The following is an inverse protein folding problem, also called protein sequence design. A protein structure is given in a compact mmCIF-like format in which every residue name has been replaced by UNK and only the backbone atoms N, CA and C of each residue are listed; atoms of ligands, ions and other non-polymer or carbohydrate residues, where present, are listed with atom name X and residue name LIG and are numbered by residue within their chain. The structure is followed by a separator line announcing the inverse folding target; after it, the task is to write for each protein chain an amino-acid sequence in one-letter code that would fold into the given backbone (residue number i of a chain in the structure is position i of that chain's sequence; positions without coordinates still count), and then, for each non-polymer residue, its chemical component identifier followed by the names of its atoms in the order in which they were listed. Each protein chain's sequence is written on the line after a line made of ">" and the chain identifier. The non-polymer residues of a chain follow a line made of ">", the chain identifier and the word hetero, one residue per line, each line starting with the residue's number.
data_IF_140999365507
#
_entry.id   IF_140999365507
#
_cell.length_a   1.000
_cell.length_b   1.000
_cell.length_c   1.000
_cell.angle_alpha   90.00
_cell.angle_beta   90.00
_cell.angle_gamma   90.00
#
_symmetry.space_group_name_H-M   'P 1'
#
loop_
_entity.id
_entity.type
_entity.pdbx_description
1 polymer ?
#
# COMPACT_ATOMS: atom_id res chain seq x y z
N UNK A 1 21.65 11.10 -32.91
CA UNK A 1 20.60 11.54 -31.69
C UNK A 1 21.12 13.00 -31.61
N UNK A 2 19.96 14.25 -31.93
CA UNK A 2 20.19 15.53 -32.65
C UNK A 2 20.85 16.14 -30.23
N UNK A 3 21.49 16.86 -30.16
CA UNK A 3 21.98 17.90 -29.45
C UNK A 3 21.06 18.15 -28.36
N UNK A 4 19.36 18.41 -29.13
CA UNK A 4 18.50 18.92 -28.40
C UNK A 4 17.86 17.50 -27.85
N UNK A 5 17.43 16.42 -28.16
CA UNK A 5 17.01 15.11 -27.06
C UNK A 5 18.21 15.50 -26.40
N UNK A 6 19.04 15.17 -26.13
CA UNK A 6 20.03 15.06 -25.11
C UNK A 6 20.19 16.66 -23.91
N UNK A 7 19.91 17.46 -24.24
CA UNK A 7 19.47 18.69 -23.53
C UNK A 7 18.52 18.54 -22.98
N UNK A 8 17.05 17.94 -23.17
CA UNK A 8 15.73 17.66 -22.89
C UNK A 8 15.93 16.48 -21.97
N UNK A 9 17.10 15.34 -22.42
CA UNK A 9 16.99 14.78 -21.43
C UNK A 9 17.90 14.84 -20.09
N UNK A 10 19.10 15.80 -20.15
CA UNK A 10 19.96 16.25 -19.04
C UNK A 10 18.50 17.23 -18.07
N UNK A 11 17.77 17.99 -18.92
CA UNK A 11 17.00 18.88 -17.96
C UNK A 11 16.10 18.29 -17.36
N UNK A 12 15.61 16.62 -18.12
CA UNK A 12 14.76 15.58 -16.55
C UNK A 12 15.30 15.55 -15.83
N UNK A 13 16.31 14.94 -15.95
CA UNK A 13 17.16 13.99 -15.04
C UNK A 13 17.86 15.05 -13.34
N UNK A 14 17.94 16.80 -14.12
CA UNK A 14 18.25 17.57 -12.94
C UNK A 14 16.85 17.74 -12.41
N UNK A 15 15.80 17.88 -12.61
CA UNK A 15 14.33 18.23 -12.25
C UNK A 15 14.21 17.00 -11.31
N UNK A 16 14.44 15.79 -11.79
CA UNK A 16 13.95 14.39 -10.99
C UNK A 16 15.43 15.02 -9.51
N UNK A 17 16.41 14.70 -9.82
CA UNK A 17 17.35 14.84 -9.04
C UNK A 17 16.74 15.84 -7.90
N UNK A 18 16.83 17.44 -8.45
CA UNK A 18 16.16 18.30 -7.53
C UNK A 18 15.15 17.84 -6.91
N UNK A 19 14.19 17.21 -7.11
CA UNK A 19 13.03 16.54 -6.58
C UNK A 19 13.11 15.85 -5.31
N UNK A 20 14.23 14.78 -5.60
CA UNK A 20 14.67 13.85 -4.97
C UNK A 20 15.67 14.19 -3.83
N UNK A 21 16.23 15.58 -3.64
CA UNK A 21 16.67 16.05 -2.79
C UNK A 21 15.88 16.80 -2.31
N UNK A 22 14.94 17.63 -2.54
CA UNK A 22 14.01 18.35 -2.00
C UNK A 22 13.16 17.28 -0.58
N UNK A 23 12.59 15.61 -1.18
CA UNK A 23 11.76 15.14 -0.74
C UNK A 23 13.35 14.84 0.68
N UNK A 24 14.00 14.32 0.20
CA UNK A 24 15.04 13.65 1.03
C UNK A 24 15.27 14.51 2.08
N UNK A 25 15.39 15.89 2.03
CA UNK A 25 15.61 17.15 2.84
C UNK A 25 14.15 17.54 4.35
N UNK A 26 13.15 17.40 3.21
CA UNK A 26 11.84 17.15 3.65
C UNK A 26 11.75 15.87 4.79
N UNK A 27 12.17 14.76 4.23
CA UNK A 27 12.41 13.70 5.42
C UNK A 27 13.41 13.84 6.42
N UNK A 28 13.81 15.05 6.49
CA UNK A 28 15.15 15.07 7.83
C UNK A 28 16.32 14.83 7.32
N UNK A 29 17.17 14.28 6.12
CA UNK A 29 18.18 13.70 5.71
C UNK A 29 18.98 15.21 5.36
N UNK A 30 19.95 15.23 6.06
CA UNK A 30 21.31 16.52 6.29
C UNK A 30 22.19 16.02 5.43
N UNK A 31 22.56 15.17 4.96
CA UNK A 31 24.02 14.88 4.24
C UNK A 31 23.69 13.60 3.48
N UNK A 32 24.87 13.05 2.89
CA UNK A 32 25.35 11.94 2.11
C UNK A 32 26.25 11.50 2.67
N UNK A 33 26.75 11.04 3.73
CA UNK A 33 28.09 10.51 3.96
C UNK A 33 28.20 9.37 2.69
N UNK A 34 29.13 9.65 1.90
CA UNK A 34 30.03 9.27 1.12
C UNK A 34 31.13 7.82 1.35
N UNK A 35 30.53 7.02 2.53
CA UNK A 35 31.84 5.58 2.85
C UNK A 35 32.27 5.23 1.37
N UNK A 36 32.59 5.78 0.84
CA UNK A 36 33.63 4.79 -0.18
C UNK A 36 34.37 3.48 1.00
N UNK A 37 33.71 2.23 0.57
CA UNK A 37 34.31 1.69 1.31
C UNK A 37 35.73 0.56 0.20
N UNK A 38 37.23 1.00 0.57
CA UNK A 38 37.84 0.44 -0.45
C UNK A 38 37.66 -1.57 -1.08
N UNK A 39 37.39 -1.42 -2.21
CA UNK A 39 37.20 -2.89 -2.77
C UNK A 39 37.77 -4.42 -2.35
N UNK A 40 36.75 -4.67 -1.62
CA UNK A 40 36.74 -5.81 -0.77
C UNK A 40 37.02 -6.62 -1.98
N UNK A 41 37.55 -7.29 -2.83
CA UNK A 41 37.63 -8.29 -3.72
C UNK A 41 37.33 -9.62 -3.01
N UNK A 42 36.11 -10.03 -3.61
CA UNK A 42 35.40 -11.08 -3.50
C UNK A 42 36.28 -12.36 -3.84
N UNK A 43 36.97 -13.10 -2.95
CA UNK A 43 37.32 -14.68 -3.04
C UNK A 43 36.11 -15.30 -2.61
N UNK A 44 35.98 -15.71 -3.98
CA UNK A 44 34.75 -17.22 -4.14
C UNK A 44 35.19 -18.43 -3.52
N UNK A 45 35.36 -18.74 -2.26
CA UNK A 45 35.31 -20.40 -1.28
C UNK A 45 33.77 -20.85 -1.98
N UNK A 46 34.55 -21.79 -2.78
CA UNK A 46 33.45 -22.80 -2.98
C UNK A 46 33.33 -24.05 -1.79
N UNK A 47 32.38 -23.68 -0.64
CA UNK A 47 31.67 -24.66 -0.29
C UNK A 47 31.40 -25.72 -1.15
N UNK A 48 32.15 -26.98 -0.99
CA UNK A 48 31.16 -28.25 -1.44
C UNK A 48 29.84 -28.56 -0.60
N UNK A 49 29.12 -28.87 -1.15
CA UNK A 49 27.92 -29.59 -0.54
C UNK A 49 27.75 -31.30 -0.44
N UNK A 50 27.46 -31.81 0.27
CA UNK A 50 27.32 -32.92 0.78
C UNK A 50 26.22 -33.82 0.06
N UNK A 51 26.47 -34.23 -1.14
CA UNK A 51 25.26 -35.25 -1.85
C UNK A 51 25.08 -36.38 -1.03
N UNK A 52 23.83 -36.36 -0.28
CA UNK A 52 22.86 -37.44 0.04
C UNK A 52 22.43 -38.20 -1.09
N UNK A 53 21.93 -39.24 -1.02
CA UNK A 53 21.37 -40.29 -2.38
C UNK A 53 19.72 -39.28 -2.62
N UNK A 54 19.39 -38.68 -3.87
CA UNK A 54 17.74 -38.94 -3.81
C UNK A 54 17.45 -40.31 -4.18
N UNK A 55 16.55 -41.06 -3.44
CA UNK A 55 15.34 -41.98 -3.63
C UNK A 55 14.25 -41.72 -4.56
N UNK A 56 14.56 -42.27 -5.41
CA UNK A 56 13.70 -42.25 -6.55
C UNK A 56 12.30 -42.94 -6.47
N UNK A 57 11.40 -41.92 -6.17
CA UNK A 57 9.71 -42.54 -6.05
C UNK A 57 9.29 -43.06 -7.58
N UNK A 58 8.91 -44.32 -7.49
CA UNK A 58 7.83 -44.62 -8.97
C UNK A 58 6.89 -44.22 -8.49
N UNK A 59 6.40 -43.33 -9.75
CA UNK A 59 5.04 -43.26 -9.97
C UNK A 59 4.47 -44.12 -10.92
N UNK A 60 3.28 -44.61 -10.19
CA UNK A 60 2.65 -45.38 -11.14
C UNK A 60 2.25 -44.97 -12.48
N UNK A 61 1.93 -46.06 -13.42
CA UNK A 61 1.60 -45.94 -14.63
C UNK A 61 -0.30 -46.02 -14.39
N UNK A 62 -0.97 -44.83 -14.94
CA UNK A 62 -2.13 -45.13 -15.53
C UNK A 62 -2.21 -44.36 -16.57
N UNK A 63 -2.57 -44.92 -17.89
CA UNK A 63 -2.72 -44.64 -18.75
C UNK A 63 -3.37 -43.24 -19.71
N UNK A 64 -2.76 -42.70 -20.39
CA UNK A 64 -3.85 -41.25 -21.29
C UNK A 64 -4.34 -41.99 -22.39
N UNK A 65 -5.44 -41.95 -22.06
CA UNK A 65 -7.03 -41.65 -22.36
C UNK A 65 -7.57 -40.30 -23.27
N UNK A 66 -6.71 -40.37 -24.69
CA UNK A 66 -7.32 -39.34 -25.80
C UNK A 66 -8.16 -39.49 -25.61
N UNK A 67 -9.06 -38.24 -25.65
CA UNK A 67 -10.67 -37.71 -25.93
C UNK A 67 -10.88 -36.20 -25.30
N UNK A 68 -10.37 -35.43 -26.40
CA UNK A 68 -10.94 -34.07 -26.37
C UNK A 68 -12.44 -33.77 -26.50
N UNK A 69 -13.23 -33.62 -25.50
CA UNK A 69 -14.65 -33.57 -25.30
C UNK A 69 -14.60 -32.10 -25.83
N UNK A 70 -15.08 -31.89 -26.75
CA UNK A 70 -15.90 -30.23 -27.41
C UNK A 70 -16.80 -29.86 -26.21
N UNK A 71 -16.75 -29.19 -25.44
CA UNK A 71 -17.33 -28.84 -24.45
C UNK A 71 -18.20 -27.68 -24.88
N UNK A 72 -19.20 -27.94 -25.88
CA UNK A 72 -20.36 -26.64 -25.81
C UNK A 72 -20.86 -26.52 -24.41
N UNK A 73 -20.21 -26.05 -23.38
CA UNK A 73 -21.20 -26.08 -22.03
C UNK A 73 -22.33 -25.24 -22.46
N UNK A 74 -23.35 -26.00 -22.52
CA UNK A 74 -25.31 -25.02 -21.97
C UNK A 74 -25.05 -24.07 -21.70
N UNK A 75 -24.06 -23.43 -20.69
CA UNK A 75 -24.08 -22.29 -19.75
C UNK A 75 -22.98 -21.10 -20.09
N UNK A 76 -23.11 -20.14 -21.25
CA UNK A 76 -21.83 -19.32 -21.50
C UNK A 76 -21.19 -18.90 -20.62
N UNK A 77 -19.91 -18.57 -21.01
CA UNK A 77 -18.65 -18.19 -20.05
C UNK A 77 -19.18 -17.34 -18.65
N UNK A 78 -19.10 -18.45 -17.64
CA UNK A 78 -19.87 -17.36 -16.62
C UNK A 78 -18.22 -16.83 -15.70
N UNK A 79 -17.72 -16.14 -16.48
CA UNK A 79 -16.86 -14.76 -16.21
C UNK A 79 -17.35 -14.16 -15.37
N UNK A 80 -18.06 -13.95 -14.17
CA UNK A 80 -18.94 -12.79 -13.36
C UNK A 80 -17.40 -11.76 -13.56
N UNK A 81 -18.32 -10.86 -14.32
CA UNK A 81 -17.30 -9.29 -13.87
C UNK A 81 -16.20 -9.26 -12.95
N UNK A 82 -15.50 -8.80 -13.04
CA UNK A 82 -14.53 -8.41 -11.61
C UNK A 82 -15.57 -7.31 -10.69
N UNK A 83 -15.55 -8.37 -9.39
CA UNK A 83 -16.20 -7.10 -8.33
C UNK A 83 -15.70 -5.93 -8.33
N UNK A 84 -16.66 -5.01 -8.80
CA UNK A 84 -16.16 -3.39 -8.72
C UNK A 84 -16.75 -2.54 -7.58
N UNK A 85 -16.14 -2.35 -6.77
CA UNK A 85 -17.01 -1.12 -5.49
C UNK A 85 -17.27 -0.50 -6.25
N UNK A 86 -18.99 -0.67 -6.82
CA UNK A 86 -19.81 0.21 -7.22
C UNK A 86 -19.97 2.01 -6.18
N UNK A 87 -20.07 3.27 -6.61
CA UNK A 87 -20.14 4.45 -6.04
C UNK A 87 -21.50 4.29 -5.37
N UNK A 88 -21.35 4.26 -4.13
CA UNK A 88 -22.42 4.65 -2.59
C UNK A 88 -22.95 5.91 -2.55
N UNK A 89 -23.97 6.32 -2.30
CA UNK A 89 -24.92 7.47 -2.10
C UNK A 89 -25.00 7.86 -0.72
N UNK A 90 -24.26 6.58 0.21
CA UNK A 90 -23.44 6.55 2.14
C UNK A 90 -22.94 7.90 2.09
N UNK A 91 -23.32 8.51 3.36
CA UNK A 91 -22.65 9.36 3.73
C UNK A 91 -21.73 9.06 4.38
N UNK A 92 -20.87 9.48 4.63
CA UNK A 92 -19.58 9.36 6.04
C UNK A 92 -20.31 9.46 7.33
N UNK A 93 -21.29 10.19 7.75
CA UNK A 93 -22.05 10.40 9.13
C UNK A 93 -22.70 8.96 9.16
N UNK A 94 -23.78 8.80 8.12
CA UNK A 94 -24.17 7.18 8.03
C UNK A 94 -23.18 5.91 8.64
N UNK A 95 -22.00 6.04 7.71
CA UNK A 95 -20.82 4.58 7.71
C UNK A 95 -20.97 5.13 9.80
N UNK A 96 -20.30 6.03 10.40
CA UNK A 96 -19.93 6.15 11.17
C UNK A 96 -20.88 6.15 12.52
N UNK A 97 -22.22 6.51 12.11
CA UNK A 97 -23.08 5.94 13.25
C UNK A 97 -23.76 4.75 13.46
N UNK A 98 -23.58 4.06 12.20
CA UNK A 98 -23.34 2.51 12.33
C UNK A 98 -22.10 1.89 12.98
N UNK A 99 -21.03 2.41 12.70
CA UNK A 99 -19.71 2.45 13.46
C UNK A 99 -19.94 2.35 15.28
N UNK A 100 -20.14 3.76 15.55
CA UNK A 100 -20.90 3.39 16.87
C UNK A 100 -20.06 3.36 17.84
N UNK A 101 -20.72 2.88 18.76
CA UNK A 101 -19.33 2.57 19.88
C UNK A 101 -19.26 0.87 19.43
N UNK A 102 -18.71 0.83 18.22
CA UNK A 102 -18.71 -0.38 18.17
C UNK A 102 -18.04 -1.84 19.11
N UNK A 103 -18.17 -2.78 18.85
CA UNK A 103 -18.06 -3.96 19.53
C UNK A 103 -18.05 -5.25 19.01
N UNK A 104 -17.62 -4.84 17.81
CA UNK A 104 -17.56 -6.52 17.14
C UNK A 104 -16.54 -7.28 17.13
N UNK A 105 -15.19 -6.54 17.39
CA UNK A 105 -13.99 -7.44 17.64
C UNK A 105 -13.57 -7.28 18.92
N UNK A 106 -12.68 -8.17 19.75
CA UNK A 106 -12.04 -7.62 20.78
C UNK A 106 -11.43 -6.25 21.16
N UNK A 107 -10.89 -5.39 19.81
CA UNK A 107 -10.01 -4.19 19.70
C UNK A 107 -10.92 -3.42 20.81
N UNK A 108 -12.31 -3.38 20.34
CA UNK A 108 -12.71 -2.74 21.39
C UNK A 108 -12.94 -2.39 22.96
N UNK A 109 -11.96 -3.48 23.60
CA UNK A 109 -11.47 -3.16 24.65
C UNK A 109 -10.52 -2.34 25.34
N UNK A 110 -9.60 -2.42 24.29
CA UNK A 110 -8.36 -1.57 24.48
C UNK A 110 -8.29 -0.26 23.73
N UNK A 111 -9.42 0.21 23.30
CA UNK A 111 -9.11 1.37 22.78
C UNK A 111 -9.42 2.11 23.77
N UNK A 112 -9.14 3.67 23.66
CA UNK A 112 -9.81 4.77 24.17
C UNK A 112 -10.59 5.34 23.28
N UNK A 113 -10.41 5.50 22.29
CA UNK A 113 -11.54 6.00 20.71
C UNK A 113 -11.56 4.96 19.81
N UNK A 114 -12.35 5.34 19.14
CA UNK A 114 -12.46 5.04 17.99
C UNK A 114 -11.82 6.00 16.94
N UNK A 115 -10.88 5.42 15.91
CA UNK A 115 -10.59 6.52 14.83
C UNK A 115 -10.72 6.26 13.28
N UNK A 116 -11.60 7.27 13.27
CA UNK A 116 -12.53 7.74 11.92
C UNK A 116 -11.51 7.56 10.63
N UNK A 117 -11.80 7.75 9.31
CA UNK A 117 -10.89 8.60 8.47
C UNK A 117 -10.67 10.09 8.71
N UNK A 118 -9.61 10.67 7.79
CA UNK A 118 -9.69 11.77 8.14
C UNK A 118 -9.28 12.70 6.56
N UNK A 119 -9.85 13.55 6.13
CA UNK A 119 -9.27 14.69 4.97
C UNK A 119 -10.18 14.48 4.05
N UNK A 120 -10.04 14.51 2.67
CA UNK A 120 -11.21 15.17 1.55
C UNK A 120 -12.08 13.93 1.31
N UNK A 121 -12.95 13.72 1.45
CA UNK A 121 -14.16 12.95 1.41
C UNK A 121 -14.44 12.77 -0.52
N UNK A 122 -13.98 13.82 -1.16
CA UNK A 122 -14.01 13.60 -2.83
C UNK A 122 -12.32 13.58 -3.37
N UNK A 123 -11.42 12.93 -2.23
CA UNK A 123 -10.34 12.62 -2.40
C UNK A 123 -9.79 11.84 -3.96
N UNK A 124 -9.08 12.28 -4.54
CA UNK A 124 -8.73 11.22 -5.54
C UNK A 124 -7.55 10.15 -5.35
N UNK A 125 -7.12 10.20 -4.14
CA UNK A 125 -5.62 9.68 -3.51
C UNK A 125 -5.99 9.40 -1.89
N UNK A 126 -6.23 8.60 -1.83
CA UNK A 126 -6.65 7.93 -0.43
C UNK A 126 -5.27 7.04 0.26
N UNK A 127 -5.31 7.12 1.57
CA UNK A 127 -3.83 6.40 2.08
C UNK A 127 -4.61 5.25 3.00
N UNK A 128 -4.17 4.41 3.20
CA UNK A 128 -5.24 2.91 4.13
C UNK A 128 -3.79 2.44 4.98
N UNK A 129 -3.34 2.63 6.45
CA UNK A 129 -2.88 1.77 7.25
C UNK A 129 -3.55 0.55 7.84
N UNK A 130 -3.08 0.26 8.85
CA UNK A 130 -3.37 -0.79 9.07
C UNK A 130 -4.15 -0.83 10.65
N UNK A 131 -3.79 0.14 11.46
CA UNK A 131 -4.57 0.53 12.91
C UNK A 131 -4.10 1.38 13.39
N UNK A 132 -4.19 2.58 14.23
CA UNK A 132 -4.39 3.40 15.29
C UNK A 132 -3.74 2.98 16.05
N UNK A 133 -2.40 3.85 16.03
CA UNK A 133 -0.87 3.94 17.80
C UNK A 133 -2.18 4.50 19.05
N UNK A 134 -0.70 4.46 19.81
CA UNK A 134 -1.38 5.37 20.73
C UNK A 134 -2.00 6.83 21.32
N UNK A 135 -0.88 7.84 20.06
CA UNK A 135 -1.41 8.98 19.76
C UNK A 135 -2.69 9.38 19.17
N UNK A 136 -2.96 8.38 18.15
CA UNK A 136 -4.09 8.20 17.06
C UNK A 136 -5.22 8.00 17.80
N UNK A 137 -5.29 6.79 18.85
CA UNK A 137 -6.72 6.49 20.08
C UNK A 137 -6.79 7.20 20.89
N UNK A 138 -5.80 7.94 21.46
CA UNK A 138 -5.92 9.42 22.42
C UNK A 138 -6.38 10.56 21.47
N UNK A 139 -6.53 11.30 20.14
CA UNK A 139 -6.72 12.37 20.05
C UNK A 139 -7.55 11.87 18.70
N UNK A 140 -8.38 10.72 18.56
CA UNK A 140 -9.66 10.29 17.76
C UNK A 140 -9.24 10.42 16.30
N UNK A 141 -7.56 10.71 15.94
CA UNK A 141 -7.54 11.20 14.62
C UNK A 141 -6.46 9.99 13.80
N UNK A 142 -6.52 9.59 12.52
CA UNK A 142 -5.71 8.71 11.84
C UNK A 142 -3.84 9.59 11.80
N UNK A 143 -3.53 8.74 12.21
CA UNK A 143 -1.31 9.05 11.37
C UNK A 143 -1.18 10.38 12.07
N UNK A 144 -1.69 10.83 13.56
CA UNK A 144 -1.33 11.95 14.31
C UNK A 144 0.53 12.09 14.83
N UNK A 145 0.58 10.63 15.59
CA UNK A 145 1.94 10.56 15.97
C UNK A 145 3.40 10.44 15.18
N UNK A 146 4.56 10.17 15.66
CA UNK A 146 5.73 10.37 14.64
C UNK A 146 5.52 9.50 13.31
N UNK A 147 4.81 8.57 13.27
CA UNK A 147 5.04 8.06 11.69
C UNK A 147 3.67 8.88 11.07
N UNK A 148 2.65 9.25 11.51
CA UNK A 148 1.68 10.01 10.96
C UNK A 148 2.32 11.29 10.47
N UNK A 149 3.07 12.53 11.25
CA UNK A 149 3.73 13.31 10.78
C UNK A 149 4.99 13.26 9.67
N UNK A 150 5.79 11.61 9.26
CA UNK A 150 6.34 11.06 8.45
C UNK A 150 5.44 11.41 7.18
N UNK A 151 4.21 10.40 7.47
CA UNK A 151 3.65 10.24 6.05
C UNK A 151 2.80 11.68 5.82
N UNK A 152 2.80 13.05 6.50
CA UNK A 152 2.19 14.59 5.75
C UNK A 152 3.16 14.76 5.03
N UNK A 153 5.01 14.47 5.32
CA UNK A 153 5.99 14.91 4.44
C UNK A 153 6.08 14.02 3.49
N UNK A 154 5.29 13.23 3.38
CA UNK A 154 5.90 12.16 2.23
C UNK A 154 4.25 12.95 1.14
N UNK A 155 2.94 13.17 1.08
CA UNK A 155 1.88 13.56 1.04
C UNK A 155 2.39 15.16 0.51
N UNK A 156 2.71 15.47 1.20
CA UNK A 156 4.08 17.12 0.45
C UNK A 156 4.95 16.96 -0.47
N UNK A 157 5.90 15.99 -0.35
CA UNK A 157 6.43 16.00 -1.13
C UNK A 157 6.00 15.31 -2.43
N UNK A 158 4.87 14.61 -2.68
CA UNK A 158 4.14 14.21 -3.92
C UNK A 158 3.10 15.73 -4.44
N UNK A 159 3.52 16.91 -3.95
CA UNK A 159 2.63 17.77 -4.28
C UNK A 159 0.96 18.34 -4.02
N UNK A 160 0.57 17.01 -2.67
CA UNK A 160 -0.42 17.36 -2.12
C UNK A 160 -0.34 17.81 -0.77
N UNK A 161 -1.53 18.42 -0.07
CA UNK A 161 -2.03 19.10 1.14
C UNK A 161 -2.16 17.53 2.09
N UNK A 162 -1.95 18.01 3.29
CA UNK A 162 -3.05 16.54 3.97
C UNK A 162 -4.27 16.61 3.78
N UNK A 163 -5.02 17.59 4.29
CA UNK A 163 -6.30 18.01 3.98
C UNK A 163 -7.08 17.66 2.44
N UNK A 164 -6.08 17.46 1.57
CA UNK A 164 -6.15 17.29 -0.07
C UNK A 164 -6.67 15.71 -0.14
N UNK A 165 -6.37 15.06 0.40
CA UNK A 165 -6.32 13.50 0.44
C UNK A 165 -7.12 12.72 1.37
N UNK A 166 -7.72 11.82 1.33
CA UNK A 166 -8.53 11.07 2.86
C UNK A 166 -7.44 9.58 3.35
N UNK A 167 -7.14 9.61 4.69
CA UNK A 167 -6.52 9.06 4.86
C UNK A 167 -7.20 8.10 6.13
N UNK A 168 -7.10 6.71 6.60
CA UNK A 168 -7.47 5.85 7.52
C UNK A 168 -6.57 4.54 7.52
N UNK A 169 -7.13 4.20 8.10
CA UNK A 169 -6.96 2.88 8.21
C UNK A 169 -7.62 1.41 8.46
N UNK A 170 -7.29 0.05 8.15
CA UNK A 170 -7.75 -1.21 8.06
C UNK A 170 -8.62 -1.27 9.62
N UNK A 171 -8.33 -1.11 10.54
CA UNK A 171 -9.02 -0.97 11.61
C UNK A 171 -9.02 0.33 12.41
N UNK A 172 -10.17 0.39 13.19
CA UNK A 172 -10.95 1.78 13.68
C UNK A 172 -10.07 1.82 15.40
N UNK A 173 -9.82 0.93 15.77
CA UNK A 173 -9.64 0.45 17.01
C UNK A 173 -8.22 0.05 17.00
N UNK A 174 -7.14 0.76 18.27
CA UNK A 174 -6.08 0.43 18.26
C UNK A 174 -5.89 -1.56 19.32
N UNK A 175 -4.94 -1.93 19.12
CA UNK A 175 -4.91 -3.51 19.77
C UNK A 175 -3.74 -2.76 20.41
N UNK A 176 -3.98 -3.83 21.67
CA UNK A 176 -3.18 -3.79 23.20
C UNK A 176 -1.66 -3.78 22.99
N UNK A 177 -1.04 -2.65 23.60
CA UNK A 177 0.40 -2.65 22.64
C UNK A 177 0.94 -2.35 21.14
N UNK A 178 -0.03 -1.99 20.61
CA UNK A 178 0.16 -1.51 19.37
C UNK A 178 0.66 -2.62 18.37
N UNK A 179 0.32 -4.21 18.96
CA UNK A 179 0.28 -5.13 18.04
C UNK A 179 -0.27 -5.43 16.88
N UNK A 180 -0.08 -5.92 15.85
CA UNK A 180 -0.70 -6.00 14.67
C UNK A 180 -2.07 -6.58 15.07
N UNK A 181 -3.07 -5.97 14.00
CA UNK A 181 -4.59 -7.02 14.12
C UNK A 181 -4.58 -8.19 13.48
N UNK A 182 -5.18 -9.11 14.50
CA UNK A 182 -5.47 -10.26 13.53
C UNK A 182 -6.39 -10.00 12.43
N UNK A 183 -6.35 -11.76 11.30
CA UNK A 183 -7.25 -11.80 10.14
C UNK A 183 -8.74 -11.00 10.23
N UNK A 184 -8.87 -11.82 11.19
CA UNK A 184 -10.42 -11.61 12.27
C UNK A 184 -10.84 -10.07 12.20
N UNK A 185 -9.67 -9.57 13.15
CA UNK A 185 -10.17 -8.49 13.67
C UNK A 185 -10.03 -7.29 12.58
N UNK A 186 -9.23 -7.60 11.71
CA UNK A 186 -9.39 -7.07 10.00
C UNK A 186 -10.95 -7.22 9.65
N UNK A 187 -11.13 -8.37 9.16
CA UNK A 187 -11.68 -8.67 8.45
C UNK A 187 -13.65 -8.64 9.46
N UNK A 188 -13.78 -8.26 10.61
CA UNK A 188 -14.80 -7.57 11.15
C UNK A 188 -14.68 -5.68 11.19
N UNK A 189 -13.61 -5.08 10.64
CA UNK A 189 -13.64 -3.66 10.43
C UNK A 189 -13.81 -3.32 8.80
N UNK A 190 -13.28 -4.03 8.57
CA UNK A 190 -12.79 -3.65 6.73
C UNK A 190 -13.98 -3.29 5.87
N UNK A 191 -15.73 -3.89 6.25
CA UNK A 191 -16.35 -3.56 5.75
C UNK A 191 -16.77 -1.56 5.52
N UNK A 192 -16.64 -1.54 6.99
CA UNK A 192 -16.60 -0.01 7.09
C UNK A 192 -16.12 1.12 6.19
N UNK A 193 -14.34 0.49 6.08
CA UNK A 193 -13.43 1.09 4.97
C UNK A 193 -13.96 1.07 3.66
N UNK A 194 -14.25 -0.17 3.12
CA UNK A 194 -14.67 -0.44 1.68
C UNK A 194 -16.04 0.81 1.52
N UNK A 195 -17.26 0.85 2.23
CA UNK A 195 -18.03 1.82 2.65
C UNK A 195 -17.51 3.03 2.14
N UNK A 196 -16.58 3.41 3.21
CA UNK A 196 -16.22 4.76 2.47
C UNK A 196 -14.95 4.97 1.43
N UNK A 197 -14.58 4.14 1.17
CA UNK A 197 -13.83 3.50 -0.48
C UNK A 197 -14.95 3.62 -1.27
N UNK A 198 -16.07 3.16 -1.14
CA UNK A 198 -17.30 3.19 -2.30
C UNK A 198 -18.12 4.73 -2.21
N UNK A 199 -18.08 5.46 -1.13
CA UNK A 199 -18.64 6.51 -1.14
C UNK A 199 -17.59 7.48 -2.21
N UNK A 200 -16.33 7.96 -1.69
CA UNK A 200 -15.14 8.73 -2.26
C UNK A 200 -14.88 8.31 -3.75
N UNK A 201 -14.70 6.91 -4.07
CA UNK A 201 -13.99 6.86 -5.38
C UNK A 201 -12.64 7.24 -5.93
N UNK A 202 -12.08 6.85 -4.82
CA UNK A 202 -10.51 7.74 -5.14
C UNK A 202 -10.20 6.82 -6.28
N UNK A 203 -9.23 7.49 -7.39
CA UNK A 203 -8.37 7.26 -8.48
C UNK A 203 -7.33 6.40 -8.04
N UNK A 204 -6.63 6.41 -6.53
CA UNK A 204 -5.35 6.01 -6.24
C UNK A 204 -5.52 5.04 -4.54
N UNK A 205 -5.28 4.16 -4.33
CA UNK A 205 -5.18 3.92 -2.56
C UNK A 205 -4.04 3.28 -2.59
N UNK A 206 -3.08 4.17 -1.27
CA UNK A 206 -1.79 3.69 -1.12
C UNK A 206 -1.75 2.79 -0.43
N UNK A 207 -1.75 1.62 -0.42
CA UNK A 207 -1.56 0.89 1.03
C UNK A 207 -0.34 0.65 1.47
N UNK A 208 -0.12 1.37 3.16
CA UNK A 208 1.10 1.84 3.99
C UNK A 208 1.28 -0.03 4.84
N UNK A 209 2.09 -0.89 4.45
CA UNK A 209 3.03 -1.67 4.81
C UNK A 209 1.95 -2.84 4.43
N UNK A 210 3.01 -4.16 5.20
CA UNK A 210 2.74 -5.06 4.99
C UNK A 210 1.26 -5.80 5.71
N UNK A 211 0.70 -5.46 6.82
CA UNK A 211 -0.48 -5.73 7.36
C UNK A 211 -1.49 -4.68 6.91
N UNK A 212 -1.63 -3.83 6.66
CA UNK A 212 -2.89 -3.38 5.95
C UNK A 212 -3.08 -4.03 4.80
N UNK A 213 -2.16 -4.65 3.86
CA UNK A 213 -1.69 -4.89 2.24
C UNK A 213 -2.61 -5.96 2.41
N UNK A 214 -1.80 -6.90 3.32
CA UNK A 214 -2.76 -8.41 3.54
C UNK A 214 -4.28 -8.20 3.83
N UNK A 215 -4.67 -7.27 4.57
CA UNK A 215 -5.69 -6.76 5.12
C UNK A 215 -7.06 -6.64 4.26
N UNK A 216 -6.22 -5.49 3.37
CA UNK A 216 -7.12 -5.37 2.52
C UNK A 216 -7.42 -6.17 1.22
N UNK A 217 -6.01 -6.20 0.76
CA UNK A 217 -6.04 -6.53 -0.76
C UNK A 217 -5.74 -8.44 -0.47
N UNK A 218 -6.01 -9.00 0.85
CA UNK A 218 -5.86 -10.65 0.55
C UNK A 218 -5.20 -11.12 -0.17
N UNK A 219 -3.63 -10.29 -0.03
CA UNK A 219 -2.43 -10.76 -1.11
C UNK A 219 -1.73 -11.45 0.12
N UNK A 220 -1.03 -12.99 0.15
CA UNK A 220 -0.29 -13.64 0.56
C UNK A 220 1.24 -12.90 0.24
N UNK A 221 1.74 -12.61 -0.48
CA UNK A 221 2.78 -12.01 -0.37
C UNK A 221 3.38 -10.85 0.30
N UNK A 222 4.79 -10.81 0.70
CA UNK A 222 4.88 -10.37 1.23
C UNK A 222 5.43 -8.63 0.46
N UNK A 223 5.37 -7.71 1.42
CA UNK A 223 5.09 -6.52 1.34
C UNK A 223 6.20 -6.01 -0.15
N UNK A 224 7.56 -6.31 0.51
CA UNK A 224 8.86 -6.24 -0.59
C UNK A 224 8.85 -6.89 -2.37
N UNK A 225 7.90 -7.75 -2.19
CA UNK A 225 7.87 -8.24 -3.19
C UNK A 225 6.35 -7.43 -4.21
N UNK A 226 5.86 -6.88 -3.76
CA UNK A 226 4.59 -6.27 -4.37
C UNK A 226 4.83 -4.58 -4.32
N UNK A 227 5.65 -3.95 -3.15
CA UNK A 227 5.50 -2.39 -3.51
C UNK A 227 6.02 -1.89 -4.07
N UNK A 228 5.70 -0.75 -4.71
CA UNK A 228 5.88 -0.18 -6.24
C UNK A 228 5.14 -0.74 -7.26
N UNK A 229 4.56 -1.93 -7.36
CA UNK A 229 3.25 -2.20 -8.80
C UNK A 229 1.71 -1.34 -8.57
N UNK A 230 1.53 -1.56 -9.31
CA UNK A 230 0.09 -1.24 -9.28
C UNK A 230 -0.45 -2.34 -9.26
N UNK A 231 -1.45 -3.05 -8.14
CA UNK A 231 -2.41 -3.51 -8.39
C UNK A 231 -3.50 -3.47 -8.64
N UNK A 232 -4.89 -4.00 -8.53
CA UNK A 232 -6.27 -3.79 -8.90
C UNK A 232 -6.88 -4.42 -7.69
N UNK A 233 -8.03 -3.41 -6.85
CA UNK A 233 -9.07 -4.02 -5.82
C UNK A 233 -9.99 -3.12 -6.12
N UNK A 234 -11.19 -4.55 -6.72
CA UNK A 234 -12.69 -3.55 -6.84
C UNK A 234 -12.70 -2.58 -7.62
N UNK A 235 -11.67 -2.81 -8.63
CA UNK A 235 -12.20 -1.64 -10.08
C UNK A 235 -10.90 -0.67 -9.66
N UNK A 236 -10.34 -0.40 -8.53
CA UNK A 236 -9.81 1.00 -7.89
C UNK A 236 -8.18 0.44 -7.48
N UNK A 237 -7.39 1.41 -8.29
CA UNK A 237 -5.97 0.94 -8.17
C UNK A 237 -4.94 1.33 -6.99
N UNK A 238 -4.48 0.44 -6.69
CA UNK A 238 -3.51 0.01 -5.31
C UNK A 238 -2.50 0.37 -5.42
N UNK A 239 -1.65 1.11 -4.68
CA UNK A 239 -0.01 1.30 -5.07
C UNK A 239 0.28 0.48 -3.05
N UNK A 240 0.61 -0.40 -3.23
CA UNK A 240 1.55 -1.02 -1.84
C UNK A 240 2.79 -0.53 -2.00
N UNK A 241 2.68 0.04 -0.36
CA UNK A 241 4.63 1.15 -0.30
C UNK A 241 4.35 0.62 1.50
N UNK A 242 5.82 0.68 2.14
CA UNK A 242 6.41 0.94 3.39
C UNK A 242 5.80 1.47 4.15
N UNK A 243 5.00 0.96 5.36
CA UNK A 243 4.33 1.69 6.56
C UNK A 243 5.42 3.40 6.94
N UNK A 244 5.06 4.33 7.51
CA UNK A 244 5.84 5.23 7.83
C UNK A 244 6.48 4.38 8.84
N UNK A 245 6.19 3.97 9.79
CA UNK A 245 6.29 3.94 11.26
C UNK A 245 8.25 2.68 10.76
N UNK A 246 8.30 1.87 9.56
CA UNK A 246 9.29 1.22 9.25
C UNK A 246 10.04 2.37 8.65
N UNK A 247 9.81 3.10 8.29
CA UNK A 247 10.80 3.99 6.96
C UNK A 247 11.48 4.84 8.56
N UNK A 248 10.77 4.97 9.65
CA UNK A 248 11.28 5.89 10.90
C UNK A 248 12.76 4.59 11.38
N UNK A 249 12.15 3.38 11.61
CA UNK A 249 13.47 2.32 11.81
C UNK A 249 14.64 2.09 10.95
N UNK A 250 14.27 2.16 9.58
CA UNK A 250 15.26 2.06 8.44
C UNK A 250 14.69 2.81 7.32
N UNK A 251 15.44 4.20 7.76
CA UNK A 251 15.60 5.48 6.79
C UNK A 251 16.22 4.99 5.65
N UNK A 252 16.99 4.02 5.27
CA UNK A 252 17.57 3.64 3.88
C UNK A 252 16.15 3.15 2.77
N UNK A 253 15.04 3.05 3.48
CA UNK A 253 14.39 2.55 2.86
C UNK A 253 12.98 3.65 2.51
N UNK A 254 13.42 4.65 2.56
CA UNK A 254 12.92 5.89 2.00
C UNK A 254 12.50 6.55 0.59
N UNK A 255 14.34 6.17 -0.04
CA UNK A 255 14.23 6.16 -1.79
C UNK A 255 13.16 5.11 -2.54
N UNK A 256 13.19 3.62 -1.63
CA UNK A 256 12.36 2.68 -2.32
C UNK A 256 11.00 3.26 -2.46
N UNK A 257 10.32 4.04 -1.06
CA UNK A 257 8.91 4.39 -1.11
C UNK A 257 8.84 5.83 -1.80
N UNK A 258 9.76 6.64 -2.06
CA UNK A 258 10.05 7.37 -2.81
C UNK A 258 9.19 6.83 -4.49
N UNK A 259 10.19 6.31 -4.77
CA UNK A 259 9.98 5.59 -6.46
C UNK A 259 8.67 4.86 -6.35
N UNK A 260 7.49 4.11 -4.93
CA UNK A 260 6.38 3.86 -5.18
C UNK A 260 5.59 5.36 -5.60
N UNK A 261 5.48 5.99 -4.83
CA UNK A 261 4.82 7.71 -4.91
C UNK A 261 4.92 8.48 -6.12
N UNK A 262 6.39 8.17 -6.38
CA UNK A 262 6.58 9.02 -7.82
C UNK A 262 4.99 8.67 -8.95
N UNK A 263 4.92 7.40 -8.53
CA UNK A 263 4.75 6.44 -9.98
C UNK A 263 2.93 6.59 -9.21
N UNK A 264 2.81 6.87 -8.38
CA UNK A 264 0.85 7.46 -8.02
C UNK A 264 0.55 8.90 -8.17
N UNK A 265 1.67 9.42 -8.12
CA UNK A 265 2.09 11.31 -8.62
C UNK A 265 1.77 11.30 -9.96
N UNK A 266 2.72 10.80 -10.77
CA UNK A 266 2.63 10.39 -12.49
C UNK A 266 1.01 9.93 -13.00
N UNK A 267 0.53 8.83 -11.89
CA UNK A 267 -0.77 8.55 -12.87
C UNK A 267 -2.05 9.25 -11.85
N UNK A 268 -1.58 10.31 -11.05
CA UNK A 268 -2.93 11.00 -10.77
C UNK A 268 -2.69 12.49 -11.75
N UNK A 269 -1.61 12.83 -12.53
CA UNK A 269 -1.24 13.76 -13.38
C UNK A 269 -2.04 13.55 -14.84
N UNK A 270 -1.41 12.16 -15.36
CA UNK A 270 -2.03 11.83 -16.13
C UNK A 270 -3.63 11.52 -16.42
N UNK A 271 -3.85 10.86 -15.54
CA UNK A 271 -5.55 10.65 -15.23
C UNK A 271 -6.22 12.12 -14.56
N UNK A 272 -5.60 13.15 -14.88
CA UNK A 272 -6.05 14.26 -14.41
C UNK A 272 -7.40 15.17 -15.42
N UNK A 273 -8.33 14.86 -15.10
CA UNK A 273 -9.44 15.80 -15.95
C UNK A 273 -9.46 17.32 -15.97
N UNK A 274 -9.04 17.79 -17.93
CA UNK A 274 -9.30 19.20 -17.39
C UNK A 274 -10.06 19.49 -16.92
N UNK A 275 -10.22 20.55 -16.02
CA UNK A 275 -10.56 21.70 -15.20
C UNK A 275 -11.76 22.81 -16.39
N UNK A 276 -13.32 22.02 -16.72
CA UNK A 276 -13.94 23.09 -17.52
C UNK A 276 -14.49 24.39 -16.80
#
# INVERSE_FOLDING_TARGET
>A
MSSETQSAQLLALLKDAREQLAYLKELGVTGTEKQLAPNAVFQEQARAKPTAPVQTRQEPPWEAAAGSPSSDTLFGDLSSPPLRIQKSTESFEEIWADVGNCTRCPLHQARTNIVHTDGNRGARLMFVGEAPGADEDAQSRPFVGRAGQLLTKIIEAIGFKREEVLIGNVNRCRPPANRPPTPEEASMCKPFLLREIAAVQPDVIVVLGNTAMRNLLDIKQGITRVRGQFQEYHGVKVMPTFHPAYLLRDPSKKKETWEDLKKVRDYLELTRKPEN
#
